data_IF_496940294781
#
_entry.id   IF_496940294781
#
_cell.length_a   1.000
_cell.length_b   1.000
_cell.length_c   1.000
_cell.angle_alpha   90.00
_cell.angle_beta   90.00
_cell.angle_gamma   90.00
#
_symmetry.space_group_name_H-M   'P 1'
#
loop_
_entity.id
_entity.type
_entity.pdbx_description
1 polymer ?
#
# COMPACT_ATOMS: atom_id res chain seq x y z
N UNK A 1 12.01 -29.33 -2.57
CA UNK A 1 10.12 -29.64 -2.44
C UNK A 1 10.13 -30.88 -1.37
N UNK A 2 10.82 -31.43 -1.25
CA UNK A 2 10.78 -32.81 -0.06
C UNK A 2 11.54 -32.18 1.30
N UNK A 3 12.44 -31.81 1.18
CA UNK A 3 12.64 -31.05 2.81
C UNK A 3 11.87 -30.31 3.29
N UNK A 4 10.74 -28.59 1.86
CA UNK A 4 9.70 -28.82 2.72
C UNK A 4 8.27 -29.40 3.32
N UNK A 5 8.45 -30.26 2.40
CA UNK A 5 7.00 -31.44 3.02
C UNK A 5 7.59 -32.70 4.29
N UNK A 6 8.92 -32.34 4.70
CA UNK A 6 9.42 -32.91 5.55
C UNK A 6 9.32 -32.26 6.78
N UNK A 7 9.64 -30.76 6.41
CA UNK A 7 9.69 -29.93 7.37
C UNK A 7 8.36 -29.76 7.98
N UNK A 8 7.32 -29.54 6.94
CA UNK A 8 5.81 -29.51 7.04
C UNK A 8 5.41 -30.66 7.64
N UNK A 9 5.71 -31.72 7.65
CA UNK A 9 5.28 -33.07 7.88
C UNK A 9 3.99 -33.23 6.78
N UNK A 10 4.21 -33.16 5.42
CA UNK A 10 3.36 -33.21 4.57
C UNK A 10 3.90 -34.57 3.53
N UNK A 11 2.95 -35.39 3.17
CA UNK A 11 1.26 -35.23 3.42
C UNK A 11 1.06 -35.27 4.83
N UNK A 12 0.16 -34.94 5.04
CA UNK A 12 -0.72 -34.86 6.31
C UNK A 12 -2.22 -33.79 6.64
N UNK A 13 -2.94 -34.11 7.49
CA UNK A 13 -4.19 -33.53 7.62
C UNK A 13 -3.36 -32.33 8.23
N UNK A 14 -3.36 -30.96 7.78
CA UNK A 14 -3.20 -29.30 8.32
C UNK A 14 -3.95 -29.10 9.10
N UNK A 15 -4.48 -29.49 9.64
CA UNK A 15 -5.83 -29.07 11.06
C UNK A 15 -4.99 -30.03 12.21
N UNK A 16 -4.61 -30.98 12.13
CA UNK A 16 -4.11 -31.97 13.29
C UNK A 16 -3.19 -30.71 14.75
N UNK A 17 -3.83 -30.89 15.27
CA UNK A 17 -2.98 -29.93 16.37
C UNK A 17 -1.68 -30.74 16.50
N UNK A 18 -1.54 -31.78 17.05
CA UNK A 18 -0.67 -32.25 17.51
C UNK A 18 0.94 -31.82 16.28
N UNK A 19 0.55 -32.21 15.04
CA UNK A 19 1.28 -31.67 13.43
C UNK A 19 1.50 -30.30 14.06
N UNK A 20 0.67 -29.13 14.58
CA UNK A 20 0.80 -27.87 14.54
C UNK A 20 1.82 -27.43 15.83
N UNK A 21 1.82 -28.04 17.01
CA UNK A 21 3.21 -28.32 18.13
C UNK A 21 4.07 -28.54 17.44
N UNK A 22 4.22 -29.37 16.77
CA UNK A 22 5.51 -30.41 16.69
C UNK A 22 6.53 -28.86 15.38
N UNK A 23 5.64 -28.68 14.20
CA UNK A 23 5.92 -27.36 13.20
C UNK A 23 5.85 -26.34 14.37
N UNK A 24 5.56 -25.82 15.47
CA UNK A 24 5.86 -24.51 15.75
C UNK A 24 7.04 -24.57 16.64
N UNK A 25 7.34 -25.84 17.60
CA UNK A 25 8.65 -25.90 17.69
C UNK A 25 9.77 -25.79 17.36
N UNK A 26 9.69 -26.78 15.97
CA UNK A 26 10.48 -26.69 15.42
C UNK A 26 11.05 -25.17 14.40
N UNK A 27 10.03 -24.11 14.56
CA UNK A 27 10.39 -23.07 14.12
C UNK A 27 10.87 -22.18 15.01
N UNK A 28 10.50 -22.54 16.29
CA UNK A 28 10.93 -22.26 17.55
C UNK A 28 13.10 -22.30 17.83
N UNK A 29 13.03 -23.66 17.34
CA UNK A 29 14.42 -24.16 17.15
C UNK A 29 15.38 -23.10 16.30
N UNK A 30 14.98 -23.17 14.96
CA UNK A 30 15.73 -22.60 14.11
C UNK A 30 15.34 -20.74 14.21
N UNK A 31 14.74 -20.33 14.87
CA UNK A 31 14.97 -18.75 15.44
C UNK A 31 15.80 -18.90 16.14
N UNK A 32 16.03 -19.64 17.31
CA UNK A 32 17.34 -19.44 18.67
C UNK A 32 18.64 -19.48 17.70
N UNK A 33 18.95 -20.70 16.57
CA UNK A 33 19.94 -20.79 15.95
C UNK A 33 20.21 -20.02 14.88
N UNK A 34 19.25 -19.11 14.48
CA UNK A 34 19.36 -18.19 13.46
C UNK A 34 20.20 -16.85 14.58
N UNK A 35 19.53 -16.37 15.66
CA UNK A 35 20.09 -15.90 16.76
C UNK A 35 21.24 -15.97 17.24
N UNK A 36 21.73 -17.22 16.84
CA UNK A 36 23.23 -17.55 17.46
C UNK A 36 23.82 -17.38 16.28
N UNK A 37 23.54 -17.86 15.36
CA UNK A 37 24.82 -17.50 14.28
C UNK A 37 24.53 -15.94 13.70
N UNK A 38 23.93 -15.04 13.83
CA UNK A 38 23.77 -13.79 13.73
C UNK A 38 24.81 -12.67 14.48
N UNK A 39 25.18 -13.13 16.27
CA UNK A 39 26.01 -13.51 17.27
C UNK A 39 27.64 -13.64 16.54
N UNK A 40 27.75 -14.21 15.20
CA UNK A 40 29.40 -14.27 15.51
C UNK A 40 29.87 -13.18 15.75
N UNK A 41 30.61 -13.48 16.53
CA UNK A 41 32.29 -12.46 17.00
C UNK A 41 32.16 -11.15 16.93
N UNK A 42 31.02 -10.21 16.59
CA UNK A 42 30.91 -8.66 16.87
C UNK A 42 29.72 -8.78 17.33
N UNK A 43 29.90 -7.93 18.07
CA UNK A 43 28.73 -7.23 18.64
C UNK A 43 27.40 -6.59 17.69
N UNK A 44 26.13 -7.44 17.40
CA UNK A 44 24.76 -7.37 16.65
C UNK A 44 24.56 -5.77 16.84
N UNK A 45 24.74 -4.60 16.19
CA UNK A 45 24.57 -3.15 16.07
C UNK A 45 22.36 -3.81 16.53
N UNK A 46 21.83 -2.68 17.16
CA UNK A 46 20.77 -2.44 17.46
C UNK A 46 20.12 -2.13 16.14
N UNK A 47 18.31 -2.07 16.22
CA UNK A 47 18.09 -1.67 15.26
C UNK A 47 17.77 -0.06 14.39
N UNK A 48 18.36 0.78 16.36
CA UNK A 48 18.07 2.17 16.10
C UNK A 48 19.74 2.44 15.57
N UNK A 49 20.64 1.70 15.93
CA UNK A 49 22.03 1.37 15.16
C UNK A 49 22.00 1.69 13.26
N UNK A 50 21.36 0.56 13.02
CA UNK A 50 21.15 0.22 12.13
C UNK A 50 20.47 1.61 11.03
N UNK A 51 19.54 1.76 11.55
CA UNK A 51 18.85 3.01 11.25
C UNK A 51 19.69 4.11 10.96
N UNK A 52 20.17 4.43 11.96
CA UNK A 52 20.86 5.52 11.60
C UNK A 52 21.71 5.62 11.16
N UNK A 53 22.97 4.45 10.55
CA UNK A 53 23.86 4.13 9.74
C UNK A 53 23.22 4.31 8.50
N UNK A 54 21.88 3.60 8.17
CA UNK A 54 21.43 3.95 7.06
C UNK A 54 20.63 5.13 6.50
N UNK A 55 20.60 6.03 7.27
CA UNK A 55 20.41 7.40 7.34
C UNK A 55 21.16 8.38 5.99
N UNK A 56 22.40 7.95 6.24
CA UNK A 56 23.34 8.60 5.15
C UNK A 56 24.30 7.56 4.51
N UNK A 57 24.28 6.11 4.74
CA UNK A 57 24.52 5.37 3.86
C UNK A 57 24.51 5.16 1.73
N UNK A 58 25.28 4.56 1.18
CA UNK A 58 25.14 4.34 -0.32
C UNK A 58 24.13 4.24 -0.90
N UNK A 59 23.53 2.83 -0.08
CA UNK A 59 21.77 2.32 -0.61
C UNK A 59 21.48 2.71 0.64
N UNK A 60 20.20 3.61 0.41
CA UNK A 60 19.16 4.44 1.63
C UNK A 60 18.10 3.19 1.45
N UNK A 61 17.67 3.07 2.43
CA UNK A 61 16.01 2.55 2.64
C UNK A 61 14.68 3.82 2.57
N UNK A 62 14.81 4.48 1.25
CA UNK A 62 13.97 5.44 1.35
C UNK A 62 12.21 5.21 1.82
N UNK A 63 11.83 3.70 2.05
CA UNK A 63 10.70 3.53 2.35
C UNK A 63 10.66 2.33 2.42
N UNK A 64 9.86 1.16 3.44
CA UNK A 64 9.68 0.52 3.35
C UNK A 64 8.00 -0.30 3.56
N UNK A 65 7.75 -1.24 3.26
CA UNK A 65 6.26 -1.70 2.88
C UNK A 65 5.93 -2.84 3.24
N UNK A 66 5.27 -2.76 4.64
CA UNK A 66 4.73 -4.25 5.19
C UNK A 66 2.69 -4.83 4.47
N UNK A 67 2.89 -5.85 4.24
CA UNK A 67 1.81 -6.44 3.95
C UNK A 67 1.24 -7.47 5.08
N UNK A 68 -0.26 -7.06 5.68
CA UNK A 68 -0.50 -7.51 6.65
C UNK A 68 -2.48 -7.90 6.78
N UNK A 69 -2.77 -8.33 7.08
CA UNK A 69 -4.38 -8.84 7.42
C UNK A 69 -4.88 -7.32 8.30
N UNK A 70 -5.80 -6.82 7.58
CA UNK A 70 -6.67 -6.10 8.47
C UNK A 70 -6.44 -6.02 10.26
N UNK A 71 -6.70 -7.61 10.29
CA UNK A 71 -7.01 -7.85 12.28
C UNK A 71 -5.39 -7.51 12.84
N UNK A 72 -4.45 -7.35 12.07
CA UNK A 72 -2.81 -6.75 12.83
C UNK A 72 -2.73 -5.47 12.23
N UNK A 73 -3.50 -4.54 12.06
CA UNK A 73 -3.11 -3.23 11.29
C UNK A 73 -3.76 -1.98 12.31
N UNK A 74 -3.90 -2.39 13.56
CA UNK A 74 -4.52 -1.66 14.69
C UNK A 74 -3.06 -0.63 14.87
N UNK A 75 -3.34 0.01 16.29
CA UNK A 75 -2.37 1.12 17.11
C UNK A 75 -1.33 0.41 17.23
N UNK A 76 -1.58 -1.09 18.07
CA UNK A 76 -0.12 -1.67 18.54
C UNK A 76 0.59 -1.96 17.42
N UNK A 77 0.11 -2.51 16.29
CA UNK A 77 1.05 -2.99 15.53
C UNK A 77 1.69 -1.99 14.55
N UNK A 78 0.82 -0.89 14.44
CA UNK A 78 0.92 0.47 13.56
C UNK A 78 2.13 1.09 14.61
N UNK A 79 2.48 1.02 15.59
CA UNK A 79 3.73 1.40 16.64
C UNK A 79 5.07 1.03 16.70
N UNK A 80 4.45 -0.29 16.57
CA UNK A 80 5.81 -1.63 16.17
C UNK A 80 6.28 -1.15 14.04
N UNK A 81 5.56 -0.85 13.57
CA UNK A 81 5.46 -0.42 12.04
C UNK A 81 6.34 0.56 12.47
N UNK A 82 5.83 1.75 12.77
CA UNK A 82 6.97 2.96 13.12
C UNK A 82 8.30 3.10 13.74
N UNK A 83 8.50 1.68 14.70
CA UNK A 83 10.09 1.74 14.95
C UNK A 83 10.44 0.94 14.49
N UNK A 84 9.98 0.04 13.62
CA UNK A 84 10.71 -0.46 12.41
C UNK A 84 11.22 0.20 10.85
N UNK A 85 10.57 1.84 10.81
CA UNK A 85 10.60 2.06 9.45
C UNK A 85 10.12 1.74 8.46
N UNK A 86 8.48 1.39 9.08
CA UNK A 86 8.00 1.45 7.85
C UNK A 86 7.33 2.67 7.33
N UNK A 87 6.94 2.72 6.11
CA UNK A 87 6.04 4.17 5.56
C UNK A 87 4.77 3.63 4.74
N UNK A 88 4.64 2.74 4.71
CA UNK A 88 3.25 1.85 3.91
C UNK A 88 3.46 1.04 4.36
N UNK A 89 1.68 0.34 4.91
CA UNK A 89 1.05 -0.45 5.43
C UNK A 89 0.13 -1.40 3.79
N UNK A 90 0.04 -2.79 3.66
CA UNK A 90 -0.72 -2.95 2.79
C UNK A 90 -2.32 -4.19 3.52
N UNK A 91 -2.80 -3.54 3.42
CA UNK A 91 -3.91 -4.42 3.96
C UNK A 91 -5.04 -5.22 2.98
N UNK A 92 -4.81 -6.70 3.29
CA UNK A 92 -5.44 -7.73 2.47
C UNK A 92 -7.08 -7.59 3.00
N UNK A 93 -7.62 -6.79 2.75
CA UNK A 93 -9.40 -6.24 2.65
C UNK A 93 -9.76 -7.72 1.79
N UNK A 94 -9.55 -7.64 0.67
CA UNK A 94 -9.79 -8.82 -0.41
C UNK A 94 -11.58 -8.28 -0.96
N UNK A 95 -12.69 -7.79 -0.13
CA UNK A 95 -13.95 -7.36 -0.41
C UNK A 95 -14.89 -7.01 0.96
N UNK A 96 -15.49 -6.40 0.36
CA UNK A 96 -16.70 -5.78 1.32
C UNK A 96 -17.74 -5.92 1.90
N UNK A 97 -17.85 -8.01 1.78
CA UNK A 97 -18.87 -8.47 1.77
C UNK A 97 -18.31 -9.63 2.77
N UNK A 98 -18.68 -9.66 4.10
CA UNK A 98 -18.48 -10.35 5.40
C UNK A 98 -18.63 -11.84 4.52
N UNK A 99 -19.68 -12.39 4.25
CA UNK A 99 -20.10 -13.53 3.76
C UNK A 99 -18.85 -14.22 2.89
N UNK A 100 -18.22 -13.81 2.37
CA UNK A 100 -17.37 -13.52 1.44
C UNK A 100 -16.15 -13.77 2.49
N UNK A 101 -15.56 -13.16 2.75
CA UNK A 101 -14.11 -13.30 4.02
C UNK A 101 -14.74 -14.51 4.80
N UNK A 102 -15.95 -14.55 5.37
CA UNK A 102 -16.37 -16.09 5.95
C UNK A 102 -15.89 -17.05 5.43
N UNK A 103 -16.49 -17.39 4.58
CA UNK A 103 -16.30 -18.45 3.62
C UNK A 103 -14.32 -18.91 2.95
N UNK A 104 -14.40 -17.61 2.58
CA UNK A 104 -12.61 -17.92 2.34
C UNK A 104 -11.54 -17.90 3.26
N UNK A 105 -12.45 -18.07 4.78
CA UNK A 105 -12.06 -18.40 6.19
C UNK A 105 -10.94 -16.95 6.50
N UNK A 106 -11.21 -15.81 6.17
CA UNK A 106 -10.45 -14.73 6.31
C UNK A 106 -10.53 -14.62 7.54
N UNK A 107 -9.72 -14.41 8.82
CA UNK A 107 -10.19 -14.18 9.98
C UNK A 107 -9.78 -12.90 10.90
N UNK A 108 -10.88 -12.03 9.61
CA UNK A 108 -11.54 -10.53 9.86
C UNK A 108 -12.83 -9.72 9.39
N UNK A 109 -13.34 -9.37 9.72
CA UNK A 109 -14.69 -8.75 8.84
C UNK A 109 -14.15 -7.44 7.97
N UNK A 110 -14.90 -6.73 7.48
CA UNK A 110 -15.31 -5.68 7.10
C UNK A 110 -14.84 -4.31 8.18
N UNK A 111 -15.16 -4.34 9.33
CA UNK A 111 -15.22 -3.39 10.33
C UNK A 111 -13.59 -3.23 10.91
N UNK A 112 -13.06 -4.50 10.64
CA UNK A 112 -11.59 -4.62 10.97
C UNK A 112 -10.46 -4.11 9.95
N UNK A 113 -11.36 -4.32 8.95
CA UNK A 113 -10.43 -3.64 7.67
C UNK A 113 -10.66 -1.69 8.12
N UNK A 114 -11.95 -1.44 7.94
CA UNK A 114 -12.15 0.30 8.03
C UNK A 114 -11.31 0.83 9.75
N UNK A 115 -11.18 -0.39 11.00
CA UNK A 115 -10.89 -0.01 11.72
C UNK A 115 -9.29 0.44 11.85
N UNK A 116 -8.73 -0.60 11.01
CA UNK A 116 -6.90 -0.51 10.79
C UNK A 116 -6.78 0.88 9.73
N UNK A 117 -7.43 0.79 9.16
CA UNK A 117 -7.35 1.64 7.94
C UNK A 117 -7.78 2.91 8.94
N UNK A 118 -8.16 3.47 9.54
CA UNK A 118 -8.31 4.64 10.23
C UNK A 118 -7.23 4.87 11.31
N UNK A 119 -7.01 3.91 12.03
CA UNK A 119 -5.58 3.89 13.25
C UNK A 119 -4.48 3.93 12.16
N UNK A 120 -3.95 3.54 10.92
CA UNK A 120 -2.94 3.20 10.25
C UNK A 120 -2.71 5.16 9.42
N UNK A 121 -3.71 5.76 9.31
CA UNK A 121 -3.76 6.92 8.63
C UNK A 121 -3.47 7.84 9.95
N UNK A 122 -4.05 7.85 11.04
CA UNK A 122 -3.89 8.49 12.26
C UNK A 122 -2.15 8.62 12.69
N UNK A 123 -1.62 7.20 12.49
CA UNK A 123 -0.38 7.15 12.72
C UNK A 123 0.21 7.41 11.54
N UNK A 124 0.48 8.56 10.14
CA UNK A 124 0.56 8.82 9.26
C UNK A 124 0.98 7.59 8.24
N UNK A 125 0.62 6.63 8.01
CA UNK A 125 0.92 5.75 6.84
C UNK A 125 0.12 6.04 5.93
N UNK A 126 0.78 5.18 4.34
CA UNK A 126 0.27 5.32 3.11
C UNK A 126 -0.28 3.92 3.43
N UNK A 127 -1.41 4.04 2.97
CA UNK A 127 -2.47 2.68 2.92
C UNK A 127 -2.91 2.12 1.66
N UNK A 128 -2.44 1.20 1.43
CA UNK A 128 -2.63 0.55 0.36
C UNK A 128 -3.65 -0.87 0.39
N UNK A 129 -4.51 -0.73 -0.09
CA UNK A 129 -5.87 -2.50 -0.01
C UNK A 129 -5.73 -3.55 -1.26
N UNK A 130 -5.99 -4.30 -1.01
CA UNK A 130 -5.37 -5.74 -1.57
C UNK A 130 -7.05 -5.70 -1.79
N UNK A 131 -7.79 -5.84 -3.07
CA UNK A 131 -9.16 -6.56 -3.11
C UNK A 131 -8.78 -7.37 -4.13
N UNK A 132 -9.70 -8.71 -4.55
CA UNK A 132 -9.88 -9.77 -4.86
C UNK A 132 -11.09 -9.99 -5.47
N UNK A 133 -10.57 -10.33 -6.90
CA UNK A 133 -12.04 -10.33 -7.69
C UNK A 133 -12.78 -11.93 -8.08
N UNK A 134 -13.87 -12.64 -7.96
CA UNK A 134 -14.32 -13.72 -8.49
C UNK A 134 -14.07 -14.74 -6.97
N UNK A 135 -13.98 -14.41 -5.74
CA UNK A 135 -13.82 -15.15 -4.96
C UNK A 135 -15.11 -15.94 -4.29
N UNK A 136 -15.36 -16.99 -3.62
CA UNK A 136 -16.43 -17.68 -3.67
C UNK A 136 -17.31 -17.61 -2.32
N UNK A 137 -18.15 -17.97 -2.32
CA UNK A 137 -19.26 -17.83 -1.37
C UNK A 137 -19.89 -19.03 -0.64
N UNK A 138 -20.53 -19.33 0.51
CA UNK A 138 -21.13 -20.29 0.95
C UNK A 138 -21.78 -21.32 0.14
N UNK A 139 -22.62 -20.94 -0.87
CA UNK A 139 -22.81 -21.81 -2.11
C UNK A 139 -21.71 -22.53 -3.27
N UNK A 140 -20.60 -22.26 -3.01
CA UNK A 140 -19.46 -22.20 -4.12
C UNK A 140 -19.79 -21.46 -5.40
N UNK A 141 -20.43 -20.07 -5.77
CA UNK A 141 -20.64 -19.47 -6.59
C UNK A 141 -19.59 -18.06 -6.30
N UNK A 142 -19.56 -17.68 -7.16
CA UNK A 142 -18.70 -16.03 -7.31
C UNK A 142 -19.62 -14.98 -6.64
N UNK A 143 -19.44 -14.03 -6.19
CA UNK A 143 -20.17 -12.44 -6.51
C UNK A 143 -20.58 -12.06 -7.81
N UNK A 144 -21.93 -11.77 -8.40
CA UNK A 144 -21.93 -11.20 -9.64
C UNK A 144 -20.87 -10.36 -10.09
N UNK A 145 -20.82 -9.90 -11.46
CA UNK A 145 -20.29 -8.77 -12.06
C UNK A 145 -20.70 -7.22 -11.47
N UNK A 146 -21.83 -7.27 -11.00
CA UNK A 146 -22.54 -6.13 -10.38
C UNK A 146 -22.16 -5.67 -8.80
N UNK A 147 -22.11 -6.96 -8.25
CA UNK A 147 -21.49 -6.87 -6.70
C UNK A 147 -20.24 -6.88 -6.48
N UNK A 148 -19.45 -7.39 -7.81
CA UNK A 148 -17.80 -7.32 -7.76
C UNK A 148 -18.13 -5.51 -8.00
N UNK A 149 -18.29 -4.94 -9.13
CA UNK A 149 -18.24 -3.61 -8.95
C UNK A 149 -18.99 -2.77 -8.13
N UNK A 150 -20.03 -2.62 -7.47
CA UNK A 150 -20.20 -2.17 -6.11
C UNK A 150 -19.21 -2.25 -4.79
N UNK A 151 -18.76 -3.64 -4.68
CA UNK A 151 -17.67 -3.48 -3.92
C UNK A 151 -16.43 -2.66 -4.09
N UNK A 152 -15.78 -2.55 -5.31
CA UNK A 152 -14.82 -1.48 -5.59
C UNK A 152 -15.26 -0.55 -5.99
N UNK A 153 -16.52 0.36 -6.23
CA UNK A 153 -17.20 1.59 -5.89
C UNK A 153 -17.24 2.31 -4.54
N UNK A 154 -17.56 1.03 -3.55
CA UNK A 154 -17.66 1.53 -1.87
C UNK A 154 -16.45 2.04 -1.23
N UNK A 155 -15.37 0.95 -1.69
CA UNK A 155 -14.34 1.44 -1.38
C UNK A 155 -13.75 2.80 -1.59
N UNK A 156 -14.11 3.38 -2.62
CA UNK A 156 -14.15 5.15 -3.31
C UNK A 156 -15.27 6.23 -2.74
N UNK A 157 -16.06 5.94 -2.35
CA UNK A 157 -17.65 6.72 -2.56
C UNK A 157 -17.37 6.12 -0.88
N UNK A 158 -17.02 5.40 0.46
CA UNK A 158 -17.65 5.38 1.38
C UNK A 158 -16.10 6.17 1.95
N UNK A 159 -16.46 6.49 2.94
CA UNK A 159 -15.06 7.43 3.59
C UNK A 159 -14.65 6.96 4.61
N UNK A 160 -15.12 5.77 5.02
CA UNK A 160 -14.39 4.63 5.95
C UNK A 160 -13.28 4.12 5.12
N UNK A 161 -13.40 4.13 3.93
CA UNK A 161 -11.87 3.46 3.23
C UNK A 161 -11.07 4.62 2.34
N UNK A 162 -11.45 4.72 1.77
CA UNK A 162 -10.64 5.81 0.61
C UNK A 162 -9.01 5.62 0.43
N UNK A 163 -8.48 3.91 -0.16
CA UNK A 163 -7.31 4.11 0.05
C UNK A 163 -6.30 4.75 -0.66
N UNK A 164 -5.32 5.24 -0.23
CA UNK A 164 -4.32 5.72 -1.20
C UNK A 164 -3.99 5.01 -2.42
N UNK A 165 -3.82 4.16 -2.14
CA UNK A 165 -3.34 2.78 -3.17
C UNK A 165 -4.48 1.47 -3.60
N UNK A 166 -4.28 0.60 -4.18
CA UNK A 166 -5.21 -0.05 -4.79
C UNK A 166 -4.40 -1.23 -5.82
N UNK A 167 -4.51 -2.51 -5.08
CA UNK A 167 -3.88 -3.55 -5.57
C UNK A 167 -5.31 -4.72 -5.94
N UNK A 168 -5.56 -5.01 -7.38
CA UNK A 168 -7.25 -5.58 -7.80
C UNK A 168 -6.17 -6.74 -8.51
N UNK A 169 -6.61 -7.95 -7.76
CA UNK A 169 -6.19 -9.36 -7.94
C UNK A 169 -7.24 -10.43 -8.47
N UNK A 170 -7.46 -11.13 -9.62
CA UNK A 170 -8.41 -12.01 -9.98
C UNK A 170 -8.21 -13.06 -8.96
N UNK A 171 -9.27 -14.16 -8.62
CA UNK A 171 -8.81 -14.80 -8.05
C UNK A 171 -8.33 -16.02 -8.81
N UNK A 172 -7.53 -17.09 -7.92
CA UNK A 172 -6.89 -17.95 -8.80
C UNK A 172 -7.08 -19.66 -7.93
N UNK A 173 -7.34 -20.42 -8.92
CA UNK A 173 -6.91 -21.59 -8.38
C UNK A 173 -5.65 -22.30 -8.65
N UNK A 174 -5.27 -22.75 -7.32
CA UNK A 174 -3.93 -22.99 -7.13
C UNK A 174 -3.86 -24.27 -6.85
N UNK A 175 -2.72 -25.59 -7.21
CA UNK A 175 -2.44 -26.55 -6.96
C UNK A 175 -2.59 -26.57 -5.47
N UNK A 176 -3.11 -27.75 -4.90
CA UNK A 176 -3.07 -28.35 -3.53
C UNK A 176 -3.67 -26.99 -2.56
N UNK A 177 -4.69 -26.47 -3.02
CA UNK A 177 -5.79 -25.66 -2.46
C UNK A 177 -7.20 -26.24 -2.41
N UNK A 178 -7.75 -25.65 -1.07
CA UNK A 178 -9.36 -25.77 -1.38
C UNK A 178 -10.56 -25.79 -2.50
N UNK A 179 -9.61 -24.30 -3.08
CA UNK A 179 -10.28 -23.83 -3.90
C UNK A 179 -10.21 -25.05 -5.32
N UNK A 180 -8.96 -25.67 -5.32
CA UNK A 180 -8.90 -26.67 -6.31
C UNK A 180 -9.87 -28.08 -6.49
N UNK A 181 -9.78 -28.49 -5.11
CA UNK A 181 -10.79 -29.23 -4.67
C UNK A 181 -12.34 -28.93 -5.35
N UNK A 182 -12.93 -27.53 -4.78
CA UNK A 182 -14.05 -27.13 -5.08
C UNK A 182 -14.16 -26.82 -6.81
N UNK A 183 -13.04 -26.74 -7.52
CA UNK A 183 -12.99 -26.48 -9.08
C UNK A 183 -13.48 -27.78 -9.61
N UNK A 184 -12.30 -29.07 -9.32
CA UNK A 184 -11.98 -30.54 -10.10
C UNK A 184 -13.54 -31.32 -9.54
N UNK A 185 -14.58 -30.37 -8.56
CA UNK A 185 -15.88 -31.24 -8.28
C UNK A 185 -16.44 -30.15 -8.78
N UNK A 186 -16.48 -29.24 -9.50
CA UNK A 186 -17.35 -28.62 -10.65
C UNK A 186 -18.14 -27.61 -9.64
N UNK A 187 -17.81 -27.51 -8.29
CA UNK A 187 -18.80 -26.56 -7.48
C UNK A 187 -18.29 -24.98 -7.39
N UNK A 188 -17.28 -24.57 -7.76
CA UNK A 188 -16.53 -23.39 -8.02
C UNK A 188 -16.18 -22.91 -9.57
N UNK A 189 -16.64 -22.07 -10.11
CA UNK A 189 -16.18 -22.21 -11.34
C UNK A 189 -15.43 -20.19 -11.14
N UNK A 190 -13.72 -20.17 -11.44
CA UNK A 190 -13.28 -19.46 -11.44
C UNK A 190 -13.36 -18.10 -12.42
N UNK A 191 -13.10 -17.00 -11.90
CA UNK A 191 -13.48 -15.67 -13.47
C UNK A 191 -12.61 -15.72 -14.37
N UNK A 192 -13.50 -15.31 -15.36
CA UNK A 192 -12.75 -15.38 -16.72
C UNK A 192 -11.67 -14.06 -16.99
N UNK A 193 -10.81 -14.49 -17.67
CA UNK A 193 -9.92 -12.81 -17.76
C UNK A 193 -10.44 -12.04 -18.77
N UNK A 194 -11.51 -12.16 -19.66
CA UNK A 194 -12.35 -10.98 -20.39
C UNK A 194 -13.20 -10.79 -19.16
N UNK A 195 -13.91 -11.25 -18.38
CA UNK A 195 -14.79 -10.45 -17.47
C UNK A 195 -14.36 -9.80 -15.84
N UNK A 196 -12.83 -10.64 -16.07
CA UNK A 196 -12.32 -9.82 -14.64
C UNK A 196 -11.82 -8.29 -15.53
N UNK A 197 -11.14 -8.67 -17.05
CA UNK A 197 -10.87 -7.24 -17.99
C UNK A 197 -11.42 -6.40 -17.88
N UNK A 198 -13.13 -6.35 -17.93
CA UNK A 198 -13.89 -5.59 -17.81
C UNK A 198 -14.80 -5.15 -17.26
N UNK A 199 -14.76 -5.82 -15.26
CA UNK A 199 -14.81 -5.20 -14.37
C UNK A 199 -13.82 -4.19 -13.74
N UNK A 200 -12.41 -4.03 -14.74
CA UNK A 200 -11.03 -3.72 -14.06
C UNK A 200 -11.40 -2.28 -14.75
N UNK A 201 -11.77 -2.33 -16.03
CA UNK A 201 -12.03 -1.17 -17.03
C UNK A 201 -13.21 -0.35 -16.49
N UNK A 202 -14.03 -1.10 -16.05
CA UNK A 202 -15.44 -0.10 -15.21
C UNK A 202 -14.92 0.69 -14.29
N UNK A 203 -13.86 -0.30 -13.43
CA UNK A 203 -13.48 0.31 -11.94
C UNK A 203 -12.79 1.49 -12.07
N UNK A 204 -12.05 1.57 -13.18
CA UNK A 204 -10.98 2.82 -13.63
C UNK A 204 -11.34 3.78 -14.16
N UNK A 205 -12.68 3.83 -14.75
CA UNK A 205 -13.66 5.10 -15.13
C UNK A 205 -14.02 6.22 -13.49
N UNK A 206 -14.06 5.56 -12.54
CA UNK A 206 -14.61 6.34 -10.90
C UNK A 206 -13.23 6.28 -9.72
N UNK A 207 -11.99 5.49 -10.22
CA UNK A 207 -11.18 5.67 -9.20
C UNK A 207 -10.14 7.40 -9.52
N UNK A 208 -10.56 7.95 -7.80
CA UNK A 208 -9.84 9.18 -7.61
C UNK A 208 -8.67 9.72 -7.61
N UNK A 209 -8.13 11.00 -8.33
CA UNK A 209 -7.35 11.01 -8.95
C UNK A 209 -6.08 11.15 -7.45
N UNK A 210 -6.55 11.04 -6.28
CA UNK A 210 -5.53 10.87 -5.23
C UNK A 210 -5.44 9.25 -6.02
N UNK A 211 -6.27 8.55 -5.82
CA UNK A 211 -5.71 6.80 -5.87
C UNK A 211 -4.45 6.56 -6.93
N UNK A 212 -3.76 5.39 -6.39
CA UNK A 212 -2.98 4.87 -7.55
C UNK A 212 -2.73 3.18 -7.65
N UNK A 213 -3.47 2.77 -8.40
CA UNK A 213 -3.39 1.71 -8.97
C UNK A 213 -2.08 0.86 -9.29
N UNK A 214 -1.69 -0.09 -7.58
CA UNK A 214 -0.04 -0.40 -7.72
C UNK A 214 -0.22 -1.76 -8.83
N UNK A 215 -1.22 -2.42 -8.82
CA UNK A 215 -0.84 -3.83 -9.40
C UNK A 215 -2.29 -4.26 -9.98
N UNK A 216 -2.29 -4.45 -10.97
CA UNK A 216 -3.52 -5.71 -11.69
C UNK A 216 -2.85 -6.79 -11.95
N UNK A 217 -3.43 -8.31 -11.58
CA UNK A 217 -2.96 -9.29 -11.32
C UNK A 217 -1.42 -9.48 -9.96
N UNK A 218 -1.20 -10.80 -10.12
CA UNK A 218 -0.18 -11.18 -9.36
C UNK A 218 0.85 -12.22 -10.55
N UNK A 219 2.14 -11.46 -10.37
CA UNK A 219 3.09 -12.54 -11.68
C UNK A 219 3.02 -14.05 -11.71
N UNK A 220 2.23 -14.87 -11.68
CA UNK A 220 1.65 -15.70 -11.51
C UNK A 220 2.43 -16.72 -12.97
N UNK A 221 3.16 -17.64 -13.28
CA UNK A 221 3.38 -18.16 -14.67
C UNK A 221 1.99 -18.97 -14.70
N UNK A 222 1.37 -18.98 -16.00
CA UNK A 222 -0.20 -19.86 -16.07
C UNK A 222 0.15 -20.98 -15.99
N UNK A 223 0.90 -21.73 -16.43
CA UNK A 223 1.35 -22.90 -15.63
C UNK A 223 1.44 -23.87 -14.61
N UNK A 224 1.82 -22.57 -13.88
CA UNK A 224 1.66 -23.07 -12.22
C UNK A 224 0.10 -22.54 -11.62
N UNK A 225 -1.16 -22.23 -12.54
CA UNK A 225 -2.43 -21.82 -12.12
C UNK A 225 -3.30 -23.88 -12.69
N UNK A 226 -4.28 -24.38 -11.57
CA UNK A 226 -5.12 -24.99 -12.07
C UNK A 226 -6.17 -24.65 -12.79
N UNK A 227 -6.67 -23.00 -12.42
CA UNK A 227 -7.94 -22.38 -13.51
C UNK A 227 -7.73 -20.87 -12.94
N UNK A 228 -8.57 -20.19 -13.79
CA UNK A 228 -8.41 -18.80 -13.25
C UNK A 228 -8.27 -17.85 -14.69
N UNK A 229 -7.87 -16.92 -14.32
CA UNK A 229 -7.24 -15.75 -15.34
C UNK A 229 -5.62 -16.64 -15.89
N UNK A 230 -5.86 -16.44 -17.50
CA UNK A 230 -4.87 -17.19 -17.75
C UNK A 230 -3.37 -16.17 -18.24
N UNK A 231 -3.66 -15.07 -18.19
CA UNK A 231 -2.85 -14.22 -18.71
C UNK A 231 -1.82 -13.60 -17.77
N UNK A 232 -0.53 -13.48 -17.91
CA UNK A 232 0.19 -13.09 -17.44
C UNK A 232 0.84 -11.73 -17.76
N UNK A 233 -0.05 -10.68 -18.60
CA UNK A 233 -0.17 -9.42 -19.11
C UNK A 233 -1.63 -8.72 -18.96
N UNK A 234 -2.37 -9.28 -18.37
CA UNK A 234 -3.76 -8.36 -17.78
C UNK A 234 -3.77 -6.90 -17.96
N UNK A 235 -2.79 -6.32 -17.09
CA UNK A 235 -2.71 -4.72 -16.88
C UNK A 235 -2.63 -4.28 -18.64
N UNK A 236 -2.15 -5.25 -19.30
CA UNK A 236 -1.87 -4.22 -21.15
C UNK A 236 -3.49 -4.87 -21.61
N UNK A 237 -3.96 -5.70 -21.45
CA UNK A 237 -5.42 -6.15 -21.92
C UNK A 237 -6.19 -5.46 -21.87
N UNK A 238 -6.26 -5.23 -20.33
CA UNK A 238 -7.32 -4.25 -19.39
C UNK A 238 -6.97 -2.49 -20.48
N UNK A 239 -5.60 -2.31 -20.69
CA UNK A 239 -5.23 -1.02 -21.16
C UNK A 239 -5.80 -1.20 -22.31
N UNK A 240 -5.79 -2.16 -23.33
CA UNK A 240 -6.27 -2.19 -24.64
C UNK A 240 -8.14 -2.41 -24.97
N UNK A 241 -8.88 -2.69 -24.02
CA UNK A 241 -9.49 -2.88 -23.58
C UNK A 241 -10.13 -1.01 -23.05
N UNK A 242 -9.79 -0.34 -22.17
CA UNK A 242 -10.43 0.65 -22.01
C UNK A 242 -10.00 1.38 -23.14
N UNK A 243 -9.33 1.42 -23.86
CA UNK A 243 -8.64 2.19 -25.17
C UNK A 243 -9.77 1.69 -26.30
N UNK A 244 -10.69 0.49 -26.69
CA UNK A 244 -11.32 0.67 -27.53
C UNK A 244 -12.88 0.77 -26.72
N UNK A 245 -12.79 1.23 -25.85
CA UNK A 245 -14.14 1.86 -24.92
C UNK A 245 -14.11 2.91 -24.65
N UNK A 246 -12.96 3.67 -25.12
CA UNK A 246 -13.16 5.27 -24.92
C UNK A 246 -12.93 5.22 -23.35
N UNK A 247 -12.43 4.38 -22.57
CA UNK A 247 -12.66 4.77 -21.01
C UNK A 247 -11.32 5.53 -20.83
N UNK A 248 -11.28 6.65 -19.93
CA UNK A 248 -10.26 7.61 -19.04
C UNK A 248 -9.83 7.16 -17.74
N UNK A 249 -8.78 6.55 -17.71
CA UNK A 249 -8.27 6.01 -16.08
C UNK A 249 -7.44 7.62 -15.46
N UNK A 250 -8.40 8.05 -14.69
CA UNK A 250 -7.76 8.70 -13.58
C UNK A 250 -6.86 9.14 -12.37
N UNK A 251 -6.62 7.49 -12.26
CA UNK A 251 -5.81 7.26 -11.24
C UNK A 251 -4.20 7.86 -11.37
N UNK A 252 -3.64 7.78 -10.17
CA UNK A 252 -1.74 8.74 -10.82
C UNK A 252 -1.51 7.72 -11.52
N UNK A 253 -1.70 6.79 -11.48
CA UNK A 253 -0.75 5.43 -12.91
C UNK A 253 -0.96 5.65 -13.28
N UNK A 254 -2.25 6.09 -14.17
CA UNK A 254 -2.38 6.35 -15.23
C UNK A 254 -1.93 8.09 -15.89
N UNK A 255 -1.55 9.16 -14.58
CA UNK A 255 -1.37 10.35 -14.84
C UNK A 255 0.19 10.53 -14.49
N UNK A 256 0.99 10.03 -13.75
CA UNK A 256 2.48 9.76 -13.91
C UNK A 256 3.35 10.13 -15.37
N UNK A 257 3.92 10.89 -15.17
CA UNK A 257 4.80 11.40 -16.11
C UNK A 257 5.43 10.36 -16.66
N UNK A 258 6.15 9.59 -16.14
CA UNK A 258 6.81 8.59 -16.45
C UNK A 258 8.56 8.97 -17.04
N UNK A 259 8.59 8.39 -18.42
CA UNK A 259 10.15 8.94 -19.31
C UNK A 259 9.62 10.37 -19.98
N UNK A 260 8.32 10.78 -19.99
CA UNK A 260 7.73 11.88 -20.93
C UNK A 260 8.58 13.03 -20.54
N UNK A 261 9.08 13.70 -21.41
CA UNK A 261 9.05 15.27 -21.33
C UNK A 261 8.05 16.12 -21.36
N UNK A 262 8.27 17.00 -20.38
CA UNK A 262 7.01 18.05 -20.37
C UNK A 262 7.55 18.99 -20.71
N UNK A 263 6.45 20.05 -21.58
CA UNK A 263 7.12 21.61 -22.27
C UNK A 263 6.50 22.71 -21.20
N UNK A 264 5.16 21.73 -20.64
CA UNK A 264 4.49 23.71 -19.77
C UNK A 264 5.16 23.32 -18.26
N UNK A 265 4.63 24.72 -17.55
CA UNK A 265 4.75 24.95 -16.63
C UNK A 265 4.03 24.48 -15.19
N UNK A 266 4.40 23.24 -14.53
CA UNK A 266 3.45 22.53 -13.94
C UNK A 266 2.22 23.55 -12.94
N UNK A 267 1.19 23.11 -12.72
CA UNK A 267 0.34 24.21 -11.75
C UNK A 267 0.25 22.80 -10.36
N UNK A 268 0.10 23.94 -9.01
CA UNK A 268 -0.19 23.23 -7.94
C UNK A 268 -2.08 23.06 -7.63
N UNK A 269 -2.45 21.71 -7.85
CA UNK A 269 -3.84 21.64 -7.53
C UNK A 269 -3.73 20.25 -5.97
N UNK A 270 -4.97 21.26 -5.40
CA UNK A 270 -5.19 20.51 -4.03
C UNK A 270 -6.42 20.03 -3.90
N UNK A 271 -6.51 18.79 -3.73
CA UNK A 271 -7.72 18.05 -4.10
C UNK A 271 -8.04 17.83 -2.14
N UNK A 272 -9.21 18.06 -1.56
CA UNK A 272 -9.37 18.03 -0.18
C UNK A 272 -10.72 16.82 -0.59
N UNK A 273 -10.70 15.86 0.83
CA UNK A 273 -11.46 15.09 1.06
C UNK A 273 -11.03 13.79 2.05
N UNK A 274 -12.52 13.96 2.66
CA UNK A 274 -12.78 12.86 3.95
C UNK A 274 -11.84 12.00 3.50
N UNK A 275 -11.72 10.90 5.23
CA UNK A 275 -11.44 9.50 5.06
C UNK A 275 -10.76 9.63 6.00
N UNK A 276 -11.80 8.41 7.01
CA UNK A 276 -11.81 7.73 8.30
C UNK A 276 -11.92 8.53 9.70
N UNK A 277 -12.76 9.48 9.22
CA UNK A 277 -13.38 10.98 9.92
C UNK A 277 -12.11 11.85 10.26
N UNK A 278 -10.94 11.92 9.42
CA UNK A 278 -9.83 13.07 9.44
C UNK A 278 -10.37 13.87 7.82
N UNK A 279 -8.89 15.17 7.72
CA UNK A 279 -9.40 15.45 6.22
C UNK A 279 -7.75 15.50 5.66
N UNK A 280 -8.28 14.59 4.30
CA UNK A 280 -6.72 14.42 3.61
C UNK A 280 -7.23 15.59 2.58
N UNK A 281 -5.29 15.91 2.14
CA UNK A 281 -5.18 17.16 0.94
C UNK A 281 -4.09 16.62 0.32
N UNK A 282 -4.47 15.84 -1.09
CA UNK A 282 -3.94 15.11 -1.68
C UNK A 282 -3.27 16.61 -2.77
N UNK A 283 -2.12 17.53 -2.55
CA UNK A 283 -1.70 17.98 -3.04
C UNK A 283 -0.88 17.35 -4.52
N UNK A 284 -0.93 18.18 -5.70
CA UNK A 284 0.08 17.47 -6.64
C UNK A 284 0.56 19.08 -7.55
N UNK A 285 1.74 18.76 -8.58
CA UNK A 285 2.43 19.46 -9.58
C UNK A 285 1.70 18.56 -10.82
N UNK A 286 0.68 19.45 -11.50
CA UNK A 286 0.46 18.83 -12.78
C UNK A 286 0.50 19.73 -13.90
N UNK A 287 1.12 19.56 -14.68
CA UNK A 287 0.97 19.42 -16.48
C UNK A 287 0.88 18.72 -17.55
N UNK A 288 -0.23 19.21 -19.00
CA UNK A 288 -0.29 18.10 -19.74
C UNK A 288 -1.43 17.58 -19.23
N UNK A 289 -2.10 17.40 -18.39
CA UNK A 289 -2.89 16.30 -17.80
C UNK A 289 -1.84 15.04 -16.99
N UNK A 290 -0.64 15.48 -16.59
CA UNK A 290 0.45 14.83 -15.93
C UNK A 290 0.92 14.95 -14.22
N UNK A 291 0.63 13.97 -13.43
CA UNK A 291 1.26 14.31 -12.23
C UNK A 291 2.92 14.09 -12.64
N UNK A 292 3.61 15.49 -11.70
CA UNK A 292 4.97 15.23 -11.84
C UNK A 292 5.38 14.95 -10.27
N UNK A 293 5.08 15.50 -9.38
CA UNK A 293 4.90 14.91 -7.90
C UNK A 293 3.53 15.46 -7.31
N UNK A 294 3.47 14.35 -5.86
CA UNK A 294 2.31 15.21 -5.45
C UNK A 294 2.85 14.73 -3.79
N UNK A 295 2.13 15.20 -3.01
CA UNK A 295 2.21 15.13 -1.58
C UNK A 295 0.91 14.89 -0.94
N UNK A 296 0.99 13.36 -0.29
CA UNK A 296 -0.75 13.75 0.90
C UNK A 296 -0.29 14.17 2.55
N UNK A 297 -1.27 15.24 2.78
CA UNK A 297 -1.50 15.94 4.07
C UNK A 297 -2.44 15.27 4.55
N UNK A 298 -2.77 15.22 5.82
CA UNK A 298 -3.94 14.31 6.86
C UNK A 298 -3.88 15.23 8.08
N UNK A 299 -5.30 15.97 8.73
CA UNK A 299 -5.74 16.25 9.89
C UNK A 299 -6.31 15.00 10.64
N UNK A 300 -5.81 14.44 11.65
CA UNK A 300 -5.72 13.04 12.04
C UNK A 300 -7.08 13.53 13.07
N UNK A 301 -7.79 12.29 12.86
CA UNK A 301 -8.83 12.71 13.72
C UNK A 301 -8.61 12.03 15.16
N UNK A 302 -7.94 10.84 15.46
CA UNK A 302 -7.21 10.40 16.57
C UNK A 302 -5.66 10.87 16.88
N UNK A 303 -5.42 11.09 17.93
CA UNK A 303 -4.13 11.22 18.33
C UNK A 303 -3.11 10.25 19.03
N UNK A 304 -2.94 9.25 18.08
CA UNK A 304 -2.42 7.60 18.09
C UNK A 304 -0.76 7.65 18.91
N UNK A 305 -0.08 8.79 18.73
CA UNK A 305 1.13 9.10 18.79
C UNK A 305 1.79 10.15 19.66
N UNK A 306 2.57 10.07 20.72
CA UNK A 306 2.74 11.60 21.71
C UNK A 306 3.45 12.58 20.80
N UNK A 307 4.00 12.55 19.61
CA UNK A 307 4.36 13.15 18.51
C UNK A 307 3.59 14.08 17.87
N UNK A 308 2.62 13.54 17.76
CA UNK A 308 1.03 13.90 17.00
C UNK A 308 0.31 14.19 18.42
N UNK A 309 -0.34 16.17 17.93
CA UNK A 309 -0.77 17.20 18.83
C UNK A 309 -2.42 16.83 18.15
N UNK A 310 -3.19 17.74 18.40
CA UNK A 310 -4.54 18.89 17.84
C UNK A 310 -3.73 19.78 17.04
N UNK A 311 -2.72 20.20 17.31
CA UNK A 311 -1.81 21.41 16.35
C UNK A 311 -1.50 20.89 15.08
N UNK A 312 -1.19 18.86 15.10
CA UNK A 312 -0.06 18.84 14.04
C UNK A 312 -1.08 18.16 12.61
N UNK A 313 -0.17 18.50 11.76
CA UNK A 313 -0.43 18.43 10.47
C UNK A 313 0.43 17.21 9.85
N UNK A 314 -0.25 16.23 9.41
CA UNK A 314 0.54 14.92 8.96
C UNK A 314 1.15 14.83 7.51
N UNK A 315 1.91 14.67 7.17
CA UNK A 315 2.70 14.88 5.90
C UNK A 315 2.97 13.16 5.68
N UNK A 316 2.10 12.45 4.81
CA UNK A 316 2.08 11.06 4.99
C UNK A 316 3.17 10.21 3.92
N UNK A 317 2.78 10.97 2.46
CA UNK A 317 3.54 11.00 1.31
C UNK A 317 4.02 12.20 0.80
N UNK A 318 5.49 12.26 0.27
CA UNK A 318 5.97 13.34 -0.70
C UNK A 318 6.63 12.24 -1.92
N UNK A 319 5.87 12.26 -3.27
CA UNK A 319 6.93 11.55 -4.05
C UNK A 319 6.80 12.66 -5.64
N UNK A 320 8.22 12.69 -5.99
CA UNK A 320 8.40 13.83 -7.38
C UNK A 320 8.74 12.34 -7.83
N UNK A 321 8.27 12.48 -9.13
CA UNK A 321 9.10 11.61 -10.25
C UNK A 321 9.69 11.98 -11.08
N UNK A 322 11.41 11.51 -10.85
CA UNK A 322 12.12 11.95 -11.41
C UNK A 322 12.49 11.13 -12.40
N UNK A 323 13.19 11.25 -13.40
CA UNK A 323 14.76 10.11 -14.04
C UNK A 323 15.39 9.60 -12.50
N UNK A 324 15.93 8.55 -12.37
CA UNK A 324 16.58 7.71 -11.46
C UNK A 324 17.89 8.27 -11.98
N UNK A 325 18.32 9.61 -10.95
CA UNK A 325 19.90 9.83 -11.26
C UNK A 325 20.43 9.54 -10.04
N UNK A 326 21.65 8.74 -10.78
CA UNK A 326 22.80 8.41 -9.22
C UNK A 326 22.99 9.61 -8.50
N UNK A 327 23.24 9.65 -7.62
CA UNK A 327 23.57 10.80 -6.13
C UNK A 327 24.84 11.52 -6.88
N UNK A 328 24.93 12.30 -7.11
CA UNK A 328 26.10 13.04 -7.55
C UNK A 328 25.99 13.40 -9.31
N UNK A 329 25.62 12.89 -10.12
CA UNK A 329 25.07 13.37 -11.70
C UNK A 329 24.13 14.26 -11.72
N UNK A 330 24.12 15.26 -12.74
CA UNK A 330 23.13 16.34 -13.20
C UNK A 330 23.18 15.72 -14.63
N UNK A 331 21.79 15.27 -14.70
CA UNK A 331 21.18 15.27 -16.11
C UNK A 331 20.72 16.75 -16.46
N UNK A 332 20.90 16.62 -18.07
CA UNK A 332 20.19 18.39 -19.02
C UNK A 332 18.78 18.21 -18.29
N UNK A 333 18.03 17.08 -18.41
CA UNK A 333 16.58 16.97 -18.09
C UNK A 333 15.97 16.73 -16.59
N UNK A 334 17.35 16.91 -15.84
CA UNK A 334 17.01 17.02 -14.31
C UNK A 334 16.55 18.16 -13.61
N UNK A 335 16.94 19.18 -14.64
CA UNK A 335 16.39 20.78 -14.36
C UNK A 335 14.25 20.77 -13.95
N UNK A 336 14.06 19.87 -14.84
CA UNK A 336 12.72 20.45 -14.67
C UNK A 336 11.89 19.63 -13.53
N UNK A 337 12.75 18.64 -12.33
CA UNK A 337 11.86 18.46 -11.59
C UNK A 337 12.55 18.85 -10.27
N UNK A 338 14.19 19.47 -10.48
CA UNK A 338 14.43 20.61 -8.98
C UNK A 338 13.18 21.62 -8.68
N UNK A 339 13.11 20.99 -7.38
CA UNK A 339 12.52 22.00 -6.58
C UNK A 339 10.97 22.11 -6.55
N UNK A 340 10.36 20.80 -6.83
CA UNK A 340 9.40 20.43 -7.11
C UNK A 340 8.62 19.78 -5.38
N UNK A 341 9.42 18.98 -4.94
CA UNK A 341 9.80 18.27 -3.34
C UNK A 341 9.62 19.63 -2.58
N UNK A 342 10.42 20.96 -3.02
CA UNK A 342 9.99 21.86 -1.94
C UNK A 342 8.64 22.66 -2.12
N UNK A 343 8.28 23.12 -3.43
CA UNK A 343 7.40 23.89 -3.87
C UNK A 343 6.04 23.01 -3.08
N UNK A 344 5.92 21.56 -2.79
CA UNK A 344 4.61 20.89 -2.33
C UNK A 344 5.05 21.00 -0.61
N UNK A 345 5.75 21.27 -0.44
CA UNK A 345 6.43 21.27 1.08
C UNK A 345 6.03 22.67 1.76
N UNK A 346 6.10 23.47 0.83
CA UNK A 346 6.30 24.90 1.14
C UNK A 346 4.29 25.18 1.09
N UNK A 347 3.65 24.74 0.15
CA UNK A 347 2.60 24.36 0.05
C UNK A 347 1.55 24.15 1.30
N UNK A 348 2.25 22.88 1.59
CA UNK A 348 1.36 21.84 2.74
C UNK A 348 1.55 22.76 3.91
N UNK A 349 2.87 23.26 4.20
CA UNK A 349 3.28 24.65 5.17
C UNK A 349 2.09 25.47 5.63
N UNK A 350 2.22 26.48 4.67
CA UNK A 350 0.87 27.27 4.07
C UNK A 350 -0.34 27.04 4.10
N UNK A 351 -0.66 25.36 4.26
CA UNK A 351 -2.24 25.48 4.21
C UNK A 351 -2.72 24.82 5.47
N UNK A 352 -1.38 24.17 6.47
CA UNK A 352 -1.45 23.76 7.50
C UNK A 352 -1.81 25.23 8.48
N UNK A 353 -0.81 26.08 8.31
CA UNK A 353 -1.04 27.28 8.90
C UNK A 353 -2.21 27.73 8.66
N UNK A 354 -2.78 27.76 7.49
CA UNK A 354 -4.44 28.75 7.06
C UNK A 354 -5.78 27.87 7.76
N UNK A 355 -5.11 26.06 8.36
CA UNK A 355 -6.40 25.50 9.17
C UNK A 355 -5.79 25.58 10.48
N UNK A 356 -4.60 26.65 11.13
CA UNK A 356 -4.21 26.70 12.76
C UNK A 356 -3.67 25.65 12.80
N UNK A 357 -2.68 24.79 12.07
CA UNK A 357 -1.81 23.44 12.81
C UNK A 357 -0.52 24.61 13.30
N UNK A 358 -0.14 24.09 14.11
CA UNK A 358 1.29 24.86 14.57
C UNK A 358 2.42 23.48 13.99
N UNK A 359 2.21 22.55 13.77
CA UNK A 359 3.53 21.35 13.80
C UNK A 359 2.61 20.81 12.32
N UNK A 360 4.69 20.35 12.04
CA UNK A 360 4.36 19.51 10.68
C UNK A 360 4.68 18.11 11.31
N UNK A 361 4.31 17.21 10.81
CA UNK A 361 4.76 15.70 11.37
C UNK A 361 5.03 14.41 10.18
N UNK A 362 6.22 14.23 9.62
CA UNK A 362 6.45 13.47 8.46
C UNK A 362 6.68 12.21 8.67
N UNK A 363 6.05 10.98 8.36
CA UNK A 363 6.78 10.13 8.49
C UNK A 363 7.34 9.38 7.06
N UNK A 364 8.69 9.88 7.25
CA UNK A 364 9.55 9.39 6.58
C UNK A 364 10.31 8.26 6.61
N UNK A 365 10.71 7.86 5.36
CA UNK A 365 11.52 6.61 5.19
C UNK A 365 12.85 7.15 5.72
N UNK A 366 13.70 6.09 6.21
CA UNK A 366 14.83 6.46 7.45
C UNK A 366 15.95 6.84 6.50
N UNK A 367 16.15 6.19 5.32
CA UNK A 367 17.15 6.87 4.38
C UNK A 367 16.63 7.88 3.78
N UNK A 368 15.49 8.56 4.11
CA UNK A 368 14.72 10.07 3.20
C UNK A 368 15.00 11.36 4.56
N UNK A 369 15.07 10.66 5.73
CA UNK A 369 15.08 11.73 6.76
C UNK A 369 16.03 12.99 6.93
N UNK A 370 17.50 12.76 5.52
CA UNK A 370 17.99 14.08 5.52
C UNK A 370 17.62 14.93 5.13
N UNK A 371 16.51 14.50 3.58
CA UNK A 371 15.94 15.68 2.70
C UNK A 371 15.11 16.37 3.51
N UNK A 372 14.29 15.99 4.29
CA UNK A 372 13.81 17.18 5.56
C UNK A 372 14.31 17.33 6.60
N UNK A 373 15.73 17.42 7.09
CA UNK A 373 16.76 18.08 7.75
C UNK A 373 17.08 19.37 7.15
N UNK A 374 16.90 19.04 5.87
CA UNK A 374 18.08 20.23 4.91
C UNK A 374 16.74 21.80 4.97
N UNK A 375 15.98 20.48 5.24
CA UNK A 375 14.35 22.16 5.34
C UNK A 375 13.73 22.28 6.42
N UNK A 376 14.49 22.39 7.56
CA UNK A 376 14.56 22.53 8.68
C UNK A 376 14.13 21.55 9.93
N UNK A 377 13.20 20.81 9.20
CA UNK A 377 12.50 19.60 10.52
C UNK A 377 14.06 18.78 11.07
N UNK A 378 13.34 18.16 12.36
CA UNK A 378 14.18 17.53 13.16
C UNK A 378 13.59 16.15 13.54
N UNK A 379 14.27 15.21 14.34
CA UNK A 379 13.50 13.83 14.37
C UNK A 379 12.77 13.81 15.83
N UNK A 380 11.87 13.67 16.21
CA UNK A 380 11.14 13.24 16.96
C UNK A 380 10.61 11.81 17.05
N UNK A 381 11.10 11.36 17.61
CA UNK A 381 10.49 9.10 17.52
C UNK A 381 10.70 8.91 15.96
N UNK A 382 9.44 8.28 15.57
CA UNK A 382 9.34 7.79 14.30
C UNK A 382 9.84 8.79 13.67
N UNK A 383 9.20 10.23 13.81
CA UNK A 383 8.92 10.79 12.54
C UNK A 383 9.96 12.32 12.50
N UNK A 384 9.79 12.65 11.76
CA UNK A 384 10.58 14.14 11.23
C UNK A 384 9.73 14.96 11.38
N UNK A 385 9.93 16.50 12.39
CA UNK A 385 8.48 17.37 12.94
C UNK A 385 9.51 18.68 12.54
N UNK A 386 8.39 19.79 12.41
CA UNK A 386 9.32 20.87 12.45
C UNK A 386 7.64 21.69 12.91
N UNK A 387 8.23 22.71 13.50
CA UNK A 387 7.09 23.86 14.31
C UNK A 387 6.90 25.21 13.27
N UNK A 388 5.61 25.47 12.93
CA UNK A 388 5.13 26.03 12.12
C UNK A 388 5.35 27.58 13.01
N UNK A 389 6.53 28.22 12.71
CA UNK A 389 6.19 29.72 13.67
C UNK A 389 5.45 30.35 12.78
N UNK A 390 4.27 31.08 13.82
CA UNK A 390 3.23 31.97 13.48
C UNK A 390 4.12 33.34 12.50
N UNK A 391 3.81 33.43 10.98
CA UNK A 391 4.57 34.60 10.86
C UNK A 391 3.65 35.89 11.13
#
# INVERSE_FOLDING_TARGET
LERFKEFFELPGDVNDKKREERIKARIAALRNEKEKESRGNGKSRSLEEEQEANETAAVRCIGLTIETRPDWGYKEQGLEFLRLGVTRVELGVQTVYDEVLQKVNRGHDVEASIKSMAELRDLGFKVNIHMMLGLPRHDGKRLSRAEELSSLKKIFEDPAFRPDMLKIYPCLVMPGTGLEELYKKGVFAPIATEEAAEIIVEVKRFIPEYCRIMRIQRDIPTHATTAGVDRTNLRQYVAALAKREGVVCRCIRCREVGRRRIVKEPRLVVREYEASNGREFFMSMEACDRVLGFLRMRFPNRLLHPAITEESALIRELHVYGQAVAVGESDASGTQHRGLGKKLMDASESTARMHGKKKMVVISGVGAREYYRRQGYVREGPYMVKVLVSG
#
